data_IF_061518767885
#
_entry.id   IF_061518767885
#
_cell.length_a   1.000
_cell.length_b   1.000
_cell.length_c   1.000
_cell.angle_alpha   90.00
_cell.angle_beta   90.00
_cell.angle_gamma   90.00
#
_symmetry.space_group_name_H-M   'P 1'
#
loop_
_entity.id
_entity.type
_entity.pdbx_description
1 polymer ?
#
# COMPACT_ATOMS: atom_id res chain seq x y z
N UNK A 1 -43.53 -43.26 43.44
CA UNK A 1 -42.83 -43.41 42.28
C UNK A 1 -42.29 -42.70 41.16
N UNK A 2 -42.95 -41.40 41.38
CA UNK A 2 -42.59 -40.45 39.95
C UNK A 2 -41.96 -39.97 39.86
N UNK A 3 -40.64 -39.18 41.05
CA UNK A 3 -40.19 -38.13 41.07
C UNK A 3 -38.65 -38.83 40.78
N UNK A 4 -38.04 -40.19 41.02
CA UNK A 4 -37.48 -40.88 40.54
C UNK A 4 -36.83 -41.22 39.14
N UNK A 5 -38.26 -41.28 38.96
CA UNK A 5 -38.35 -41.83 37.12
C UNK A 5 -37.63 -40.05 36.38
N UNK A 6 -38.23 -39.38 36.89
CA UNK A 6 -38.13 -37.86 36.98
C UNK A 6 -36.53 -37.09 36.73
N UNK A 7 -35.65 -37.56 38.03
CA UNK A 7 -34.89 -36.84 38.24
C UNK A 7 -33.71 -38.03 37.14
N UNK A 8 -33.95 -39.66 37.01
CA UNK A 8 -33.23 -39.92 35.77
C UNK A 8 -33.22 -39.33 34.31
N UNK A 9 -34.51 -39.28 34.25
CA UNK A 9 -34.90 -38.33 32.88
C UNK A 9 -34.02 -37.07 32.77
N UNK A 10 -34.07 -36.40 33.81
CA UNK A 10 -33.01 -35.06 33.88
C UNK A 10 -31.92 -35.71 33.39
N UNK A 11 -31.23 -36.18 34.44
CA UNK A 11 -30.08 -36.57 34.04
C UNK A 11 -29.32 -37.15 32.92
N UNK A 12 -30.55 -38.06 32.55
CA UNK A 12 -30.08 -38.21 30.82
C UNK A 12 -30.13 -37.34 29.87
N UNK A 13 -30.80 -36.46 30.02
CA UNK A 13 -31.16 -35.43 29.18
C UNK A 13 -29.51 -34.69 29.52
N UNK A 14 -29.41 -34.07 30.83
CA UNK A 14 -28.23 -33.45 31.16
C UNK A 14 -27.16 -33.87 30.40
N UNK A 15 -27.07 -35.63 30.60
CA UNK A 15 -25.95 -36.20 30.30
C UNK A 15 -25.87 -36.17 28.20
N UNK A 16 -27.08 -36.23 27.78
CA UNK A 16 -27.32 -36.51 26.62
C UNK A 16 -26.94 -35.03 25.70
N UNK A 17 -26.99 -34.09 26.77
CA UNK A 17 -26.58 -32.41 26.49
C UNK A 17 -25.47 -32.38 26.08
N UNK A 18 -24.59 -33.02 27.43
CA UNK A 18 -23.09 -32.60 27.31
C UNK A 18 -22.56 -33.64 26.44
N UNK A 19 -22.94 -34.92 25.98
CA UNK A 19 -22.53 -35.85 24.79
C UNK A 19 -22.33 -35.38 23.58
N UNK A 20 -23.76 -34.66 22.92
CA UNK A 20 -23.86 -34.20 22.40
C UNK A 20 -22.90 -32.27 22.00
N UNK A 21 -22.84 -31.83 23.08
CA UNK A 21 -21.72 -30.83 23.17
C UNK A 21 -20.61 -31.31 23.32
N UNK A 22 -19.48 -32.26 23.92
CA UNK A 22 -18.85 -33.37 23.18
C UNK A 22 -18.41 -33.56 21.63
N UNK A 23 -19.94 -33.63 21.09
CA UNK A 23 -19.56 -33.74 19.57
C UNK A 23 -19.42 -33.12 19.09
N UNK A 24 -19.39 -31.72 19.63
CA UNK A 24 -20.01 -30.36 18.94
C UNK A 24 -18.78 -29.78 19.10
N UNK A 25 -18.01 -30.20 20.24
CA UNK A 25 -16.39 -29.47 20.41
C UNK A 25 -15.21 -30.34 20.24
N UNK A 26 -15.72 -31.35 19.44
CA UNK A 26 -14.74 -32.03 18.50
C UNK A 26 -14.53 -32.10 16.62
N UNK A 27 -15.01 -31.00 16.82
CA UNK A 27 -13.91 -30.16 15.54
C UNK A 27 -13.47 -29.14 15.42
N UNK A 28 -12.23 -29.17 15.95
CA UNK A 28 -11.65 -28.15 15.80
C UNK A 28 -11.85 -26.88 14.28
N UNK A 29 -12.57 -25.95 14.30
CA UNK A 29 -13.28 -24.46 13.78
C UNK A 29 -12.22 -23.56 14.74
N UNK A 30 -11.22 -22.89 13.97
CA UNK A 30 -10.20 -21.73 14.80
C UNK A 30 -11.76 -20.33 14.14
N UNK A 31 -12.49 -19.82 15.41
CA UNK A 31 -12.56 -18.81 14.78
C UNK A 31 -11.91 -17.84 13.52
N UNK A 32 -12.77 -17.60 12.45
CA UNK A 32 -11.84 -16.39 12.01
C UNK A 32 -11.44 -15.37 12.86
N UNK A 33 -9.94 -15.76 13.00
CA UNK A 33 -8.99 -14.53 12.70
C UNK A 33 -9.46 -14.16 11.39
N UNK A 34 -9.80 -13.07 11.29
CA UNK A 34 -9.92 -12.40 10.13
C UNK A 34 -8.27 -11.72 9.43
N UNK A 35 -7.56 -12.55 9.91
CA UNK A 35 -5.91 -12.14 9.33
C UNK A 35 -6.05 -12.74 7.74
N UNK A 36 -6.40 -11.51 7.12
CA UNK A 36 -6.36 -11.30 6.07
C UNK A 36 -5.29 -10.05 6.33
N UNK A 37 -4.28 -10.29 6.50
CA UNK A 37 -2.66 -9.82 6.27
C UNK A 37 -2.97 -9.82 4.69
N UNK A 38 -2.65 -8.90 3.67
CA UNK A 38 -2.93 -9.43 2.36
C UNK A 38 -2.34 -10.20 2.27
N UNK A 39 -2.30 -11.82 1.65
CA UNK A 39 -1.03 -12.42 1.54
C UNK A 39 -0.36 -12.02 0.01
N UNK A 40 -0.90 -10.99 -0.68
CA UNK A 40 -0.23 -10.63 -2.08
C UNK A 40 1.43 -9.34 -1.28
N UNK A 41 1.01 -8.69 0.05
CA UNK A 41 2.19 -7.93 0.71
C UNK A 41 3.03 -8.96 0.86
N UNK A 42 2.84 -9.89 2.30
CA UNK A 42 3.83 -10.96 2.46
C UNK A 42 4.50 -11.54 1.29
N UNK A 43 4.11 -11.84 0.24
CA UNK A 43 4.45 -12.49 -1.23
C UNK A 43 5.38 -11.27 -1.68
N UNK A 44 5.39 -9.95 -1.74
CA UNK A 44 5.84 -8.85 -1.99
C UNK A 44 7.43 -8.76 -1.35
N UNK A 45 6.87 -8.36 0.39
CA UNK A 45 8.02 -8.17 1.09
C UNK A 45 8.96 -9.64 0.60
N UNK A 46 8.85 -10.91 0.45
CA UNK A 46 9.70 -11.94 0.37
C UNK A 46 10.19 -11.82 -0.95
N UNK A 47 9.48 -11.33 -2.38
CA UNK A 47 10.55 -10.84 -3.70
C UNK A 47 11.48 -9.80 -3.34
N UNK A 48 11.32 -8.75 -2.08
CA UNK A 48 12.42 -7.60 -2.05
C UNK A 48 13.82 -8.08 -1.66
N UNK A 49 13.83 -8.58 -1.04
CA UNK A 49 15.16 -9.35 -0.97
C UNK A 49 16.42 -9.93 -2.11
N UNK A 50 15.00 -10.40 -3.09
CA UNK A 50 16.32 -10.66 -4.59
C UNK A 50 15.72 -9.79 -6.04
N UNK A 51 14.99 -8.77 -5.79
CA UNK A 51 14.60 -8.26 -6.93
C UNK A 51 14.89 -6.64 -6.97
N UNK A 52 15.87 -5.48 -6.31
CA UNK A 52 16.00 -4.49 -6.27
C UNK A 52 17.43 -4.76 -7.40
N UNK A 53 17.50 -4.23 -8.66
CA UNK A 53 18.81 -4.16 -9.42
C UNK A 53 19.67 -3.43 -9.10
N UNK A 54 20.55 -3.86 -8.58
CA UNK A 54 21.69 -2.57 -8.21
C UNK A 54 22.53 -2.25 -9.63
N UNK A 55 22.28 -1.28 -9.75
CA UNK A 55 22.57 -0.50 -10.92
C UNK A 55 24.33 0.08 -10.88
N UNK A 56 24.88 -0.87 -11.71
CA UNK A 56 26.30 -0.42 -11.99
C UNK A 56 26.60 1.17 -13.11
N UNK A 57 25.44 1.03 -13.94
CA UNK A 57 25.38 1.96 -14.76
C UNK A 57 23.93 3.01 -15.15
N UNK A 58 24.41 4.43 -15.69
CA UNK A 58 23.33 5.45 -15.53
C UNK A 58 22.64 4.69 -16.62
N UNK A 59 21.09 5.43 -16.22
CA UNK A 59 19.81 5.15 -17.19
C UNK A 59 20.05 6.71 -17.65
N UNK A 60 19.92 6.23 -19.28
CA UNK A 60 19.26 7.21 -20.57
C UNK A 60 18.46 7.41 -20.19
N UNK A 61 17.93 9.11 -20.24
CA UNK A 61 16.61 9.58 -19.87
C UNK A 61 15.25 8.90 -20.68
N UNK A 62 15.51 8.29 -22.05
CA UNK A 62 14.82 8.47 -23.07
C UNK A 62 14.15 6.69 -22.76
N UNK A 63 15.11 5.84 -21.83
CA UNK A 63 15.28 5.01 -21.53
C UNK A 63 14.14 4.50 -19.98
N UNK A 64 14.26 6.18 -19.27
CA UNK A 64 13.21 5.97 -17.84
C UNK A 64 12.48 6.35 -18.25
N UNK A 65 11.88 7.39 -19.32
CA UNK A 65 10.61 8.05 -19.75
C UNK A 65 9.74 6.64 -20.33
N UNK A 66 10.20 5.88 -21.03
CA UNK A 66 10.01 4.96 -21.25
C UNK A 66 9.22 3.82 -20.35
N UNK A 67 10.41 3.55 -19.16
CA UNK A 67 9.74 3.14 -18.00
C UNK A 67 8.69 3.53 -17.25
N UNK A 68 8.85 4.87 -16.99
CA UNK A 68 7.67 5.62 -16.34
C UNK A 68 6.29 5.90 -16.82
N UNK A 69 6.54 5.20 -18.41
CA UNK A 69 5.02 4.94 -18.91
C UNK A 69 4.51 4.00 -18.57
N UNK A 70 5.20 2.92 -18.64
CA UNK A 70 4.61 1.30 -17.93
C UNK A 70 4.23 1.84 -16.69
N UNK A 71 5.13 2.16 -15.65
CA UNK A 71 4.81 2.58 -14.50
C UNK A 71 3.30 3.19 -14.22
N UNK A 72 3.01 4.35 -14.53
CA UNK A 72 2.19 5.31 -15.05
C UNK A 72 0.75 4.50 -15.36
N UNK A 73 0.76 3.15 -16.29
CA UNK A 73 -0.16 2.56 -16.61
C UNK A 73 -0.92 1.56 -15.50
N UNK A 74 0.18 1.50 -14.80
CA UNK A 74 -0.15 0.22 -13.37
C UNK A 74 -0.86 1.26 -12.26
N UNK A 75 -1.00 2.78 -12.01
CA UNK A 75 -1.32 3.78 -11.12
C UNK A 75 -3.13 3.93 -11.20
N UNK A 76 -3.06 4.70 -10.51
CA UNK A 76 -4.96 4.51 -10.19
C UNK A 76 -5.29 5.40 -11.41
N UNK A 77 -4.07 6.54 -11.91
CA UNK A 77 -4.88 7.52 -13.24
C UNK A 77 -4.53 7.16 -14.14
N UNK A 78 -3.51 6.30 -14.22
CA UNK A 78 -2.83 6.23 -16.02
C UNK A 78 -1.97 7.55 -15.56
N UNK A 79 -0.84 8.08 -17.01
CA UNK A 79 -0.66 9.45 -17.34
C UNK A 79 -0.62 8.97 -18.99
N UNK A 80 -1.39 10.39 -19.64
CA UNK A 80 -1.34 10.03 -21.02
C UNK A 80 -0.14 10.32 -21.40
N UNK A 81 0.12 9.80 -22.52
CA UNK A 81 1.78 9.17 -23.24
C UNK A 81 2.41 10.87 -23.39
N UNK A 82 1.39 11.75 -24.05
CA UNK A 82 1.37 13.24 -24.60
C UNK A 82 2.23 13.93 -23.48
N UNK A 83 1.32 14.29 -22.30
CA UNK A 83 1.34 14.55 -20.97
C UNK A 83 2.95 13.89 -20.45
N UNK A 84 3.37 12.91 -20.50
CA UNK A 84 4.33 12.33 -19.83
C UNK A 84 5.57 12.81 -20.28
N UNK A 85 5.10 12.76 -21.91
CA UNK A 85 6.01 13.38 -23.01
C UNK A 85 6.70 14.86 -22.73
N UNK A 86 6.00 15.76 -22.51
CA UNK A 86 5.90 17.16 -22.07
C UNK A 86 6.41 17.00 -20.59
N UNK A 87 6.56 16.67 -19.74
CA UNK A 87 7.02 16.34 -18.45
C UNK A 87 8.66 15.78 -18.30
N UNK A 88 8.98 14.95 -19.08
CA UNK A 88 10.31 14.70 -19.59
C UNK A 88 10.83 15.88 -20.50
N UNK A 89 10.55 16.53 -21.26
CA UNK A 89 10.94 17.04 -22.41
C UNK A 89 11.69 18.26 -21.35
N UNK A 90 11.05 19.20 -20.24
CA UNK A 90 11.52 19.70 -19.73
C UNK A 90 12.62 19.18 -18.35
N UNK A 91 12.59 18.66 -18.35
CA UNK A 91 13.97 17.62 -18.00
C UNK A 91 15.48 17.17 -18.83
N UNK A 92 16.27 17.69 -18.07
CA UNK A 92 17.59 17.31 -18.87
C UNK A 92 18.59 16.05 -18.48
N UNK A 93 19.09 15.07 -18.79
CA UNK A 93 19.82 14.20 -18.75
C UNK A 93 21.11 14.51 -17.43
N UNK A 94 20.81 13.75 -16.47
CA UNK A 94 22.21 13.71 -15.15
C UNK A 94 22.86 13.17 -16.07
N UNK A 95 24.25 14.34 -15.76
CA UNK A 95 25.86 13.86 -16.31
C UNK A 95 26.54 12.58 -15.25
N UNK A 96 27.55 11.90 -15.70
CA UNK A 96 27.92 10.82 -15.16
C UNK A 96 28.65 11.51 -13.81
N UNK A 97 28.91 12.63 -13.36
CA UNK A 97 29.08 12.74 -11.85
C UNK A 97 28.37 13.67 -11.20
N UNK A 98 26.80 13.88 -11.41
CA UNK A 98 26.39 14.29 -10.48
C UNK A 98 25.64 13.42 -9.22
N UNK A 99 25.25 12.39 -9.69
CA UNK A 99 24.52 11.51 -9.10
C UNK A 99 24.79 9.69 -9.17
N UNK A 100 24.52 9.01 -8.17
CA UNK A 100 24.66 7.74 -8.71
C UNK A 100 24.09 6.71 -8.93
N UNK A 101 23.82 6.04 -9.87
CA UNK A 101 23.33 4.96 -11.15
C UNK A 101 21.81 4.91 -10.16
N UNK A 102 22.21 4.23 -9.00
CA UNK A 102 21.06 3.77 -8.42
C UNK A 102 19.97 4.65 -7.29
N UNK A 103 20.81 5.85 -7.73
CA UNK A 103 20.10 7.26 -6.98
C UNK A 103 19.08 8.21 -8.16
N UNK A 104 19.43 7.90 -9.63
CA UNK A 104 18.88 8.48 -10.65
C UNK A 104 17.17 8.57 -10.51
N UNK A 105 16.91 7.60 -10.74
CA UNK A 105 15.54 7.43 -10.38
C UNK A 105 14.68 7.78 -9.32
N UNK A 106 15.16 7.90 -8.37
CA UNK A 106 14.42 9.12 -7.33
C UNK A 106 14.82 10.30 -7.81
N UNK A 107 16.43 11.05 -8.68
CA UNK A 107 16.27 12.29 -8.64
C UNK A 107 15.43 12.93 -9.77
N UNK A 108 14.84 12.41 -10.60
CA UNK A 108 14.08 12.27 -11.87
C UNK A 108 12.88 12.19 -11.28
N UNK A 109 12.15 11.80 -10.05
CA UNK A 109 11.04 11.39 -9.36
C UNK A 109 10.53 13.18 -8.73
N UNK A 110 11.59 13.76 -8.41
CA UNK A 110 11.60 14.79 -7.31
C UNK A 110 11.10 15.79 -8.98
N UNK A 111 12.22 15.71 -9.86
CA UNK A 111 12.29 16.56 -10.51
C UNK A 111 10.84 17.13 -11.17
N UNK A 112 10.18 15.59 -11.72
CA UNK A 112 8.98 15.70 -12.60
C UNK A 112 7.98 15.80 -11.01
N UNK A 113 7.98 16.21 -10.07
CA UNK A 113 6.85 16.79 -9.00
C UNK A 113 7.27 18.12 -8.97
N UNK A 114 8.45 18.62 -8.77
CA UNK A 114 8.52 19.94 -9.10
C UNK A 114 8.52 20.64 -9.60
N UNK A 115 7.90 20.00 -11.07
CA UNK A 115 6.99 20.61 -12.33
C UNK A 115 6.07 20.99 -11.40
N UNK A 116 5.57 22.28 -12.27
CA UNK A 116 4.19 22.76 -11.46
C UNK A 116 2.91 22.01 -11.97
N UNK A 117 2.49 20.86 -12.26
CA UNK A 117 1.77 20.04 -12.69
C UNK A 117 0.55 20.19 -11.64
N UNK A 118 -0.83 19.93 -12.49
CA UNK A 118 -1.76 19.79 -11.38
C UNK A 118 -1.85 18.58 -10.25
N UNK A 119 -1.98 18.62 -8.76
CA UNK A 119 -1.23 17.24 -8.13
C UNK A 119 -1.73 15.57 -8.11
N UNK A 120 -3.37 16.17 -8.58
CA UNK A 120 -3.80 14.84 -9.49
C UNK A 120 -3.77 14.90 -10.58
N UNK A 121 -2.89 14.71 -11.23
CA UNK A 121 -2.40 14.26 -12.40
C UNK A 121 -1.07 13.19 -12.14
N UNK A 122 -0.10 13.65 -11.02
CA UNK A 122 1.26 12.99 -10.78
C UNK A 122 0.53 12.08 -9.94
N UNK A 123 1.00 10.91 -10.02
CA UNK A 123 1.37 9.35 -9.97
C UNK A 123 1.84 9.41 -8.68
N UNK A 124 2.83 10.42 -8.06
CA UNK A 124 2.93 10.60 -6.70
C UNK A 124 2.71 11.38 -6.14
N UNK A 125 2.76 11.80 -4.38
CA UNK A 125 2.67 13.09 -3.74
C UNK A 125 3.62 12.89 -2.95
N UNK A 126 4.14 13.77 -2.24
CA UNK A 126 5.13 13.99 -1.01
C UNK A 126 4.07 14.12 0.26
N UNK A 127 4.46 13.75 1.46
CA UNK A 127 4.13 14.32 2.46
C UNK A 127 5.00 14.45 3.69
N UNK A 128 5.40 15.03 4.34
CA UNK A 128 5.77 15.48 5.74
C UNK A 128 5.66 14.17 6.33
N UNK A 129 6.78 13.39 7.30
CA UNK A 129 6.24 12.40 8.05
C UNK A 129 5.55 12.94 9.04
N UNK A 130 5.87 14.17 9.84
CA UNK A 130 5.13 15.21 10.60
C UNK A 130 3.94 15.36 10.52
N UNK A 131 3.43 15.42 9.02
CA UNK A 131 2.37 15.79 8.24
C UNK A 131 1.27 15.45 9.04
N UNK A 132 -0.44 16.14 9.13
CA UNK A 132 -1.69 15.62 9.79
C UNK A 132 -2.54 14.87 9.10
N UNK A 133 -3.11 13.95 9.43
CA UNK A 133 -3.65 12.77 8.97
C UNK A 133 -3.98 13.43 7.94
N UNK A 134 -5.16 14.61 8.33
CA UNK A 134 -6.20 15.11 7.29
C UNK A 134 -5.65 15.43 6.08
N UNK A 135 -3.81 15.73 5.78
CA UNK A 135 -3.32 16.22 4.57
C UNK A 135 -3.37 14.74 3.69
N UNK A 136 -3.08 13.92 4.46
CA UNK A 136 -3.19 12.47 3.80
C UNK A 136 -4.54 11.91 3.60
N UNK A 137 -5.50 12.51 4.08
CA UNK A 137 -7.09 11.98 3.47
C UNK A 137 -7.47 13.18 2.34
N UNK A 138 -6.79 14.64 2.31
CA UNK A 138 -7.01 15.30 1.51
C UNK A 138 -6.34 14.88 -0.04
N UNK A 139 -5.01 14.56 0.01
CA UNK A 139 -4.04 13.88 -0.71
C UNK A 139 -4.87 12.82 -1.80
N UNK A 140 -5.19 11.55 -0.81
CA UNK A 140 -6.49 10.61 -1.13
C UNK A 140 -7.01 11.20 -2.17
N UNK A 141 -8.15 11.67 -1.17
CA UNK A 141 -9.42 11.84 -1.85
C UNK A 141 -9.55 12.47 -2.81
N UNK A 142 -8.62 13.64 -3.29
CA UNK A 142 -8.51 14.30 -4.71
C UNK A 142 -8.11 13.19 -5.67
N UNK A 143 -7.53 12.42 -5.25
CA UNK A 143 -7.30 11.55 -6.17
C UNK A 143 -8.17 10.53 -6.79
N UNK A 144 -9.11 9.90 -5.56
CA UNK A 144 -10.76 9.03 -5.75
C UNK A 144 -11.34 9.73 -6.57
N UNK A 145 -11.29 10.82 -5.94
CA UNK A 145 -12.45 11.85 -6.76
C UNK A 145 -12.02 12.35 -8.15
N UNK A 146 -10.92 12.70 -8.45
CA UNK A 146 -10.94 12.90 -9.88
C UNK A 146 -10.62 11.42 -10.72
N UNK A 147 -10.84 9.99 -10.37
CA UNK A 147 -11.10 8.98 -10.90
C UNK A 147 -12.30 8.53 -10.77
N UNK A 148 -13.64 9.05 -9.91
CA UNK A 148 -14.90 8.50 -9.68
C UNK A 148 -15.07 7.47 -8.78
N UNK A 149 -13.76 7.09 -8.02
CA UNK A 149 -13.50 6.06 -6.61
C UNK A 149 -14.36 6.51 -5.84
N UNK A 150 -15.26 6.19 -5.38
CA UNK A 150 -15.47 6.05 -4.02
C UNK A 150 -14.96 5.23 -3.07
N UNK A 151 -14.24 5.18 -1.75
CA UNK A 151 -13.85 4.74 -0.79
C UNK A 151 -13.93 5.41 0.68
N UNK A 152 -14.37 4.83 1.43
CA UNK A 152 -14.52 4.33 3.29
C UNK A 152 -12.99 4.86 3.24
N UNK A 153 -12.05 5.87 3.29
CA UNK A 153 -11.12 6.36 4.05
C UNK A 153 -11.22 6.67 5.57
N UNK A 154 -10.29 6.52 6.40
CA UNK A 154 -9.84 6.68 7.79
C UNK A 154 -10.26 8.00 8.34
N UNK A 155 -10.90 8.54 9.29
CA UNK A 155 -10.65 9.79 9.46
C UNK A 155 -10.09 10.36 10.73
N UNK A 156 -9.57 11.55 10.70
CA UNK A 156 -8.95 11.24 12.09
C UNK A 156 -8.72 11.41 13.16
N UNK A 157 -10.36 11.37 13.62
CA UNK A 157 -10.89 10.53 14.74
C UNK A 157 -10.39 9.38 15.03
N UNK A 158 -10.16 8.62 13.93
CA UNK A 158 -10.06 6.85 14.25
C UNK A 158 -8.78 7.06 14.88
N UNK A 159 -7.82 7.98 15.67
CA UNK A 159 -6.25 8.11 15.61
C UNK A 159 -6.09 8.71 17.25
N UNK A 160 -5.30 8.35 18.21
CA UNK A 160 -5.17 9.17 18.97
C UNK A 160 -4.94 10.82 18.94
N UNK A 161 -5.23 12.08 19.63
CA UNK A 161 -4.92 12.94 19.68
C UNK A 161 -3.19 13.21 19.09
N UNK A 162 -3.05 14.39 18.31
CA UNK A 162 -2.45 15.18 17.82
C UNK A 162 -1.51 13.51 16.93
N UNK A 163 -1.49 13.07 16.80
CA UNK A 163 -0.58 11.86 15.64
C UNK A 163 -0.21 12.37 14.48
N UNK A 164 0.46 11.74 13.97
CA UNK A 164 1.10 12.61 12.39
C UNK A 164 0.64 11.32 11.53
N UNK A 165 1.14 11.16 10.27
CA UNK A 165 1.27 10.45 9.32
C UNK A 165 1.94 9.27 9.56
N UNK A 166 3.33 9.46 10.17
CA UNK A 166 4.15 8.48 10.52
C UNK A 166 3.51 7.43 11.82
N UNK A 167 2.80 8.22 12.74
CA UNK A 167 1.60 6.93 13.43
C UNK A 167 1.96 5.47 12.80
N UNK A 168 2.39 4.45 13.17
CA UNK A 168 2.51 3.30 12.68
C UNK A 168 1.27 2.45 12.47
N UNK A 169 -0.40 3.14 12.33
CA UNK A 169 -1.47 2.45 12.13
C UNK A 169 -1.72 3.48 10.60
N UNK A 170 -1.47 4.62 10.51
CA UNK A 170 -1.99 5.30 10.01
C UNK A 170 -1.83 4.52 8.07
N UNK A 171 -0.61 5.12 7.68
CA UNK A 171 -0.43 4.35 6.41
C UNK A 171 -1.23 3.03 6.09
N UNK A 172 -1.19 2.20 7.35
CA UNK A 172 -2.04 0.68 6.79
C UNK A 172 -3.26 0.79 6.91
N UNK A 173 -3.92 1.60 7.71
CA UNK A 173 -5.45 1.42 7.98
C UNK A 173 -5.89 2.25 6.54
N UNK A 174 -5.22 2.92 5.58
CA UNK A 174 -5.56 4.05 4.54
C UNK A 174 -5.10 2.69 3.14
N UNK A 175 -4.49 1.53 3.37
CA UNK A 175 -3.85 1.20 2.61
C UNK A 175 -5.20 -0.02 2.86
N UNK A 176 -5.85 -0.54 3.82
CA UNK A 176 -6.49 -1.83 4.38
C UNK A 176 -7.84 -0.96 3.44
N UNK A 177 -8.29 0.38 3.38
CA UNK A 177 -9.62 1.06 3.42
C UNK A 177 -9.44 1.28 1.49
N UNK A 178 -8.49 1.32 1.24
CA UNK A 178 -8.19 1.14 -0.50
C UNK A 178 -8.30 -0.30 -0.64
N UNK A 179 -7.71 -1.26 -0.21
CA UNK A 179 -7.60 -2.78 -0.72
C UNK A 179 -9.45 -2.94 -0.90
N UNK A 180 -10.36 -2.61 -0.24
CA UNK A 180 -11.77 -3.06 -0.31
C UNK A 180 -12.31 -2.58 -1.75
N UNK A 181 -11.61 -1.33 -2.42
CA UNK A 181 -11.93 -0.70 -3.64
C UNK A 181 -10.95 -1.46 -4.67
N UNK A 182 -10.12 -2.19 -4.57
CA UNK A 182 -9.17 -2.92 -5.84
C UNK A 182 -8.02 -1.98 -5.64
N UNK A 183 -7.50 -1.28 -4.95
CA UNK A 183 -6.51 -0.12 -5.19
C UNK A 183 -5.69 -0.83 -4.13
N UNK A 184 -4.38 -0.32 -4.18
CA UNK A 184 -3.13 -0.07 -2.87
C UNK A 184 -2.69 0.81 -3.18
N UNK A 185 -2.06 0.84 -1.58
CA UNK A 185 -0.97 2.68 -1.43
C UNK A 185 0.57 2.25 -0.87
N UNK A 186 1.17 2.61 -2.10
CA UNK A 186 3.02 2.35 -1.34
C UNK A 186 3.50 3.90 -1.41
N UNK A 187 4.57 3.58 0.11
CA UNK A 187 5.28 5.17 0.08
C UNK A 187 7.11 4.44 0.01
N UNK A 188 7.97 5.33 -0.70
CA UNK A 188 9.11 5.73 -0.84
C UNK A 188 9.57 6.24 0.40
N UNK A 189 10.35 5.65 1.76
CA UNK A 189 10.90 7.10 2.20
C UNK A 189 12.01 7.63 1.96
N UNK A 190 11.85 8.63 1.71
CA UNK A 190 13.06 9.60 1.23
C UNK A 190 14.24 10.10 2.21
N UNK A 191 15.02 10.12 2.60
CA UNK A 191 16.56 10.84 3.50
C UNK A 191 15.76 12.26 3.78
N UNK A 192 15.07 13.04 3.28
CA UNK A 192 14.81 14.10 3.99
C UNK A 192 13.77 14.17 4.58
N UNK A 193 12.96 13.39 5.34
CA UNK A 193 11.92 13.33 6.31
C UNK A 193 10.60 13.43 5.75
N UNK A 194 10.84 13.02 4.09
CA UNK A 194 9.03 13.10 3.38
C UNK A 194 8.56 11.21 3.24
N UNK A 195 7.58 11.39 2.92
CA UNK A 195 6.96 10.12 2.34
C UNK A 195 6.64 10.25 1.14
N UNK A 196 7.29 9.59 -0.43
CA UNK A 196 6.58 9.69 -1.11
C UNK A 196 5.93 8.78 -1.58
N UNK A 197 4.51 9.10 -1.18
CA UNK A 197 3.13 8.23 -1.87
C UNK A 197 2.67 8.37 -2.94
N UNK A 198 2.35 6.81 -3.45
CA UNK A 198 1.25 6.72 -4.68
C UNK A 198 0.11 5.47 -4.62
N UNK A 199 -0.54 5.46 -5.18
CA UNK A 199 -1.84 4.89 -5.20
C UNK A 199 -2.13 4.25 -6.62
N UNK A 200 -1.57 2.46 -6.36
CA UNK A 200 -1.85 1.54 -7.44
C UNK A 200 -2.95 0.66 -7.36
N UNK A 201 -3.03 0.06 -8.57
CA UNK A 201 -4.30 -1.08 -9.17
C UNK A 201 -3.72 -2.32 -8.03
N UNK A 202 -4.38 -3.21 -7.29
CA UNK A 202 -3.96 -4.20 -6.91
C UNK A 202 -3.48 -5.62 -7.17
N UNK A 203 -4.95 -5.43 -8.31
CA UNK A 203 -4.49 -6.59 -9.49
C UNK A 203 -3.19 -6.48 -10.23
N UNK A 204 -2.69 -5.21 -10.26
CA UNK A 204 -1.20 -4.98 -10.95
C UNK A 204 0.51 -5.08 -10.20
N UNK A 205 0.04 -5.13 -9.12
CA UNK A 205 0.87 -5.39 -7.77
C UNK A 205 2.21 -5.68 -8.00
N UNK A 206 2.45 -6.57 -8.74
CA UNK A 206 3.74 -7.77 -9.24
C UNK A 206 4.28 -6.56 -10.26
N UNK A 207 3.43 -6.26 -11.28
CA UNK A 207 3.93 -5.10 -12.60
C UNK A 207 4.21 -3.62 -12.02
N UNK A 208 3.49 -3.12 -10.57
CA UNK A 208 3.86 -1.95 -10.29
C UNK A 208 5.21 -2.02 -9.42
N UNK A 209 5.33 -3.02 -9.06
CA UNK A 209 6.70 -3.64 -8.34
C UNK A 209 7.77 -3.71 -9.37
N UNK A 210 7.56 -4.08 -10.35
CA UNK A 210 8.50 -4.25 -11.21
C UNK A 210 8.66 -3.07 -11.66
N UNK A 211 7.64 -2.61 -12.03
CA UNK A 211 8.49 -1.05 -12.97
C UNK A 211 9.06 0.31 -12.02
N UNK A 212 8.48 -0.07 -11.01
CA UNK A 212 9.07 0.97 -10.00
C UNK A 212 11.70 0.52 -9.53
N UNK A 213 11.11 -0.51 -9.57
CA UNK A 213 12.58 -1.20 -9.66
C UNK A 213 13.60 -0.97 -11.04
N UNK A 214 12.37 -0.51 -11.93
CA UNK A 214 12.76 -0.93 -13.57
C UNK A 214 13.32 0.78 -13.43
N UNK A 215 13.12 2.16 -12.83
CA UNK A 215 12.65 3.46 -12.66
C UNK A 215 13.38 3.62 -12.07
N UNK A 216 14.06 2.52 -11.23
CA UNK A 216 15.25 2.71 -9.58
C UNK A 216 14.66 3.67 -8.63
N UNK A 217 13.64 3.22 -8.29
CA UNK A 217 12.94 3.17 -7.29
C UNK A 217 12.46 2.53 -5.79
N UNK A 218 14.05 2.46 -5.25
CA UNK A 218 13.45 1.93 -3.80
C UNK A 218 12.27 1.91 -3.11
N UNK A 219 11.26 1.24 -2.73
CA UNK A 219 10.32 1.30 -2.35
C UNK A 219 10.49 0.50 -0.97
N UNK A 220 9.99 0.87 -0.05
CA UNK A 220 9.40 0.23 1.63
C UNK A 220 8.25 -0.45 1.24
N UNK A 221 8.13 -1.34 0.90
CA UNK A 221 6.76 -2.25 1.09
C UNK A 221 6.40 -1.75 2.60
N UNK A 222 5.05 -1.90 2.88
CA UNK A 222 4.54 -2.13 4.20
C UNK A 222 5.26 -3.26 4.73
N UNK A 223 5.64 -3.37 5.86
CA UNK A 223 6.36 -4.40 6.35
C UNK A 223 5.54 -4.93 7.75
N UNK A 224 4.77 -6.21 8.21
CA UNK A 224 4.12 -6.82 9.33
C UNK A 224 4.98 -6.39 10.31
N UNK A 225 6.55 -6.12 10.15
CA UNK A 225 6.61 -6.06 11.66
C UNK A 225 7.07 -4.38 11.88
N UNK A 226 6.49 -4.07 11.17
CA UNK A 226 5.87 -2.78 11.85
C UNK A 226 5.05 -2.82 13.14
N UNK A 227 4.42 -3.84 13.03
CA UNK A 227 3.50 -4.14 14.06
C UNK A 227 3.75 -4.36 15.19
N UNK A 228 5.21 -4.46 15.91
CA UNK A 228 5.80 -4.88 16.85
C UNK A 228 6.32 -3.41 17.83
#
# INVERSE_FOLDING_TARGET
MSIVIFSMVVLALVAFFFYKMKGLFASGKSLPKENVQPQKAIQLAKKEDKFMPHRTTKLKLDTLKNDYGKLSDFLIHGCPKERLDELFSNIEEVKSKDIKPNDQGFHYLTKLMDQQVKPEYFHFFNLDWKAGIEELYQHIQKRLAFNDIKAELPKVSDYPENVTVSYTLVLKDYNYALNKVGLGLWFVRNPTDTYTLFIYRLDQADQTFWALSHVGLNIDPYKPEWDA
#
